data_IF_753969007381
#
_entry.id   IF_753969007381
#
_cell.length_a   1.000
_cell.length_b   1.000
_cell.length_c   1.000
_cell.angle_alpha   90.00
_cell.angle_beta   90.00
_cell.angle_gamma   90.00
#
_symmetry.space_group_name_H-M   'P 1'
#
loop_
_entity.id
_entity.type
_entity.pdbx_description
1 polymer ?
#
# COMPACT_ATOMS: atom_id res chain seq x y z
N UNK A 1 -51.73 -26.19 -15.60
CA UNK A 1 -51.58 -26.06 -14.36
C UNK A 1 -50.66 -27.55 -14.21
N UNK A 2 -49.35 -27.28 -13.67
CA UNK A 2 -48.60 -28.54 -12.69
C UNK A 2 -46.95 -27.98 -12.49
N UNK A 3 -47.10 -27.52 -11.42
CA UNK A 3 -45.43 -26.98 -10.98
C UNK A 3 -44.42 -28.24 -10.56
N UNK A 4 -43.61 -28.52 -10.86
CA UNK A 4 -42.30 -28.93 -9.72
C UNK A 4 -40.59 -28.14 -10.32
N UNK A 5 -41.01 -27.01 -9.44
CA UNK A 5 -38.97 -26.64 -9.01
C UNK A 5 -38.89 -27.78 -8.00
N UNK A 6 -37.28 -27.72 -8.91
CA UNK A 6 -36.27 -28.70 -8.35
C UNK A 6 -35.36 -28.38 -7.65
N UNK A 7 -35.57 -27.92 -6.18
CA UNK A 7 -34.39 -27.47 -5.11
C UNK A 7 -33.09 -28.58 -4.74
N UNK A 8 -31.48 -28.01 -4.70
CA UNK A 8 -30.75 -29.12 -4.82
C UNK A 8 -30.43 -28.65 -3.31
N UNK A 9 -30.30 -29.96 -2.46
CA UNK A 9 -29.98 -30.16 -1.11
C UNK A 9 -28.99 -29.32 -0.62
N UNK A 10 -29.28 -28.23 -0.05
CA UNK A 10 -28.29 -28.04 1.25
C UNK A 10 -27.80 -29.31 2.16
N UNK A 11 -26.84 -29.69 1.71
CA UNK A 11 -26.17 -30.15 3.32
C UNK A 11 -25.65 -29.59 4.45
N UNK A 12 -26.54 -30.19 5.09
CA UNK A 12 -26.56 -29.14 6.91
C UNK A 12 -25.41 -30.31 7.35
N UNK A 13 -24.16 -28.81 7.66
CA UNK A 13 -22.88 -30.10 8.25
C UNK A 13 -23.74 -29.42 9.56
N UNK A 14 -22.70 -30.30 11.22
CA UNK A 14 -23.10 -30.22 12.17
C UNK A 14 -22.12 -29.31 12.63
N UNK A 15 -22.81 -28.58 14.00
CA UNK A 15 -21.56 -27.42 14.52
C UNK A 15 -20.72 -28.35 15.50
N UNK A 16 -19.88 -27.98 15.52
CA UNK A 16 -18.84 -28.59 16.39
C UNK A 16 -18.59 -28.17 17.85
N UNK A 17 -18.68 -27.89 18.63
CA UNK A 17 -18.98 -27.28 20.11
C UNK A 17 -17.14 -27.20 20.29
N UNK A 18 -17.31 -26.34 21.13
CA UNK A 18 -15.51 -25.75 22.16
C UNK A 18 -15.03 -24.88 20.89
N UNK A 19 -15.71 -23.37 20.82
CA UNK A 19 -14.36 -22.45 20.47
C UNK A 19 -13.80 -21.71 21.91
N UNK A 20 -12.40 -21.54 22.41
CA UNK A 20 -12.51 -21.12 23.29
C UNK A 20 -12.61 -19.53 23.33
N UNK A 21 -13.48 -19.04 24.24
CA UNK A 21 -14.10 -17.13 24.26
C UNK A 21 -12.66 -16.37 24.11
N UNK A 22 -12.41 -16.24 22.72
CA UNK A 22 -10.98 -15.65 21.83
C UNK A 22 -12.39 -14.09 22.64
N UNK A 23 -11.43 -13.11 23.42
CA UNK A 23 -12.12 -11.90 23.54
C UNK A 23 -11.92 -11.20 22.72
N UNK A 24 -12.94 -10.37 22.02
CA UNK A 24 -13.13 -9.83 20.76
C UNK A 24 -11.96 -8.94 20.59
N UNK A 25 -10.52 -9.39 19.66
CA UNK A 25 -9.62 -8.62 19.41
C UNK A 25 -10.60 -7.25 18.99
N UNK A 26 -11.04 -5.84 19.37
CA UNK A 26 -11.01 -4.33 18.99
C UNK A 26 -10.66 -4.47 17.78
N UNK A 27 -11.37 -4.50 16.64
CA UNK A 27 -11.06 -4.38 15.18
C UNK A 27 -11.14 -2.82 15.77
N UNK A 28 -9.84 -2.13 15.83
CA UNK A 28 -9.33 -0.55 15.73
C UNK A 28 -10.28 -0.51 14.55
N UNK A 29 -11.67 0.08 14.61
CA UNK A 29 -12.64 0.50 13.57
C UNK A 29 -11.17 1.55 12.69
N UNK A 30 -10.74 1.41 11.52
CA UNK A 30 -9.89 2.14 10.92
C UNK A 30 -10.96 2.88 10.27
N UNK A 31 -10.63 3.91 10.82
CA UNK A 31 -11.21 5.35 10.11
C UNK A 31 -11.19 5.71 9.23
N UNK A 32 -11.70 5.12 8.47
CA UNK A 32 -10.92 6.08 6.62
C UNK A 32 -10.70 7.33 6.38
N UNK A 33 -9.75 7.85 6.88
CA UNK A 33 -9.94 9.84 6.62
C UNK A 33 -10.51 10.08 5.67
N UNK A 34 -11.98 10.75 5.62
CA UNK A 34 -12.35 10.95 4.45
C UNK A 34 -11.60 12.55 3.81
N UNK A 35 -11.18 13.26 5.20
CA UNK A 35 -10.47 14.63 4.61
C UNK A 35 -8.78 14.15 3.89
N UNK A 36 -8.63 14.87 2.77
CA UNK A 36 -7.55 14.90 2.21
C UNK A 36 -6.67 15.43 3.36
N UNK A 37 -5.21 14.58 3.44
CA UNK A 37 -4.50 14.81 3.99
C UNK A 37 -3.53 15.91 2.98
N UNK A 38 -3.04 17.10 3.88
CA UNK A 38 -2.24 18.24 3.05
C UNK A 38 -0.62 17.10 3.00
N UNK A 39 -0.39 16.47 2.18
CA UNK A 39 1.29 15.62 2.01
C UNK A 39 2.14 16.83 1.67
N UNK A 40 3.38 16.96 1.98
CA UNK A 40 4.51 17.73 2.00
C UNK A 40 5.28 16.69 1.33
N UNK A 41 5.58 16.76 -0.95
CA UNK A 41 6.33 15.45 -0.90
C UNK A 41 7.63 16.27 -0.63
N UNK A 42 8.93 15.47 -0.26
CA UNK A 42 9.85 15.82 -0.52
C UNK A 42 10.60 14.27 -1.21
N UNK A 43 11.68 15.10 -2.13
CA UNK A 43 12.65 14.39 -3.11
C UNK A 43 13.48 13.46 -2.25
N UNK A 44 13.61 12.05 -2.73
CA UNK A 44 14.67 11.24 -2.05
C UNK A 44 16.04 11.18 -2.54
N UNK A 45 17.49 10.68 -2.41
CA UNK A 45 18.27 10.00 -3.40
C UNK A 45 17.71 8.46 -3.05
N UNK A 46 17.49 8.18 -4.48
CA UNK A 46 17.06 6.44 -4.43
C UNK A 46 17.92 5.28 -3.85
N UNK A 47 19.43 5.89 -3.62
CA UNK A 47 20.33 5.28 -2.57
C UNK A 47 20.10 4.80 -1.04
N UNK A 48 19.37 5.91 -0.75
CA UNK A 48 18.87 5.97 0.71
C UNK A 48 17.26 4.74 0.36
N UNK A 49 16.54 4.73 -0.42
CA UNK A 49 15.83 3.85 -0.40
C UNK A 49 15.56 2.56 -0.75
N UNK A 50 16.54 2.05 -2.14
CA UNK A 50 16.44 0.91 -1.95
C UNK A 50 17.54 0.27 -2.33
N UNK A 51 18.04 -1.00 -2.14
CA UNK A 51 19.61 -1.65 -2.81
C UNK A 51 19.78 -1.57 -4.38
N UNK A 52 21.18 -1.02 -4.31
CA UNK A 52 21.45 -0.70 -5.89
C UNK A 52 22.71 -0.56 -6.02
N UNK A 53 23.08 -0.36 -7.36
CA UNK A 53 24.56 -0.25 -7.79
C UNK A 53 24.60 1.18 -8.93
N UNK A 54 25.47 1.78 -8.27
CA UNK A 54 25.68 2.94 -9.19
C UNK A 54 26.28 2.42 -10.00
N UNK A 55 26.11 2.96 -11.67
CA UNK A 55 26.80 2.40 -12.67
C UNK A 55 27.31 3.81 -13.40
N UNK A 56 28.06 3.89 -14.36
CA UNK A 56 28.11 5.35 -15.16
C UNK A 56 26.99 5.58 -15.62
N UNK A 57 25.92 5.20 -16.34
CA UNK A 57 24.55 5.53 -16.72
C UNK A 57 23.41 5.96 -15.35
N UNK A 58 23.72 5.71 -13.75
CA UNK A 58 22.79 6.02 -13.49
C UNK A 58 23.31 4.83 -11.98
N UNK A 59 21.71 4.87 -11.34
CA UNK A 59 21.54 4.12 -10.31
C UNK A 59 20.23 2.87 -11.35
N UNK A 60 21.20 1.44 -10.70
CA UNK A 60 20.52 0.78 -11.03
C UNK A 60 19.77 -0.22 -9.96
N UNK A 61 18.47 -0.12 -9.51
CA UNK A 61 17.70 -0.30 -8.58
C UNK A 61 17.23 -2.09 -8.48
N UNK A 62 17.63 -2.99 -7.63
CA UNK A 62 16.51 -4.14 -7.23
C UNK A 62 15.54 -4.20 -7.71
N UNK A 63 14.94 -4.62 -7.96
CA UNK A 63 13.64 -5.22 -8.37
C UNK A 63 12.38 -5.03 -7.37
N UNK A 64 11.56 -3.55 -7.03
CA UNK A 64 10.69 -3.13 -6.26
C UNK A 64 9.05 -3.03 -6.55
N UNK A 65 8.59 -4.20 -6.47
CA UNK A 65 6.97 -4.47 -6.07
C UNK A 65 6.15 -3.17 -5.46
N UNK A 66 5.65 -2.16 -6.29
CA UNK A 66 4.30 -1.24 -5.62
C UNK A 66 3.70 -1.66 -5.42
N UNK A 67 3.16 -1.64 -3.87
CA UNK A 67 1.76 -1.73 -3.29
C UNK A 67 0.16 -1.35 -4.35
N UNK A 68 0.45 -0.07 -4.71
CA UNK A 68 -0.07 0.71 -5.79
C UNK A 68 -0.24 2.25 -5.89
N UNK A 69 -1.46 2.42 -6.39
CA UNK A 69 -1.42 3.90 -6.54
C UNK A 69 -1.67 4.87 -5.53
N UNK A 70 -0.84 6.29 -5.24
CA UNK A 70 -1.45 7.37 -4.71
C UNK A 70 -2.49 8.34 -4.77
N UNK A 71 -3.05 8.85 -4.03
CA UNK A 71 -3.57 10.42 -4.32
C UNK A 71 -2.54 11.51 -4.76
N UNK A 72 -1.07 11.29 -4.39
CA UNK A 72 -0.29 12.39 -4.35
C UNK A 72 -0.01 12.30 -5.95
N UNK A 73 0.14 12.81 -6.63
CA UNK A 73 0.92 12.82 -8.09
C UNK A 73 2.21 13.34 -8.32
N UNK A 74 2.89 13.18 -9.63
CA UNK A 74 4.23 13.10 -9.31
C UNK A 74 4.23 14.83 -9.92
N UNK A 75 5.54 15.60 -8.99
CA UNK A 75 5.47 17.11 -9.30
C UNK A 75 6.49 17.41 -11.00
N UNK A 76 7.08 15.91 -11.21
CA UNK A 76 7.28 16.85 -12.94
C UNK A 76 6.72 15.08 -14.13
N UNK A 77 5.65 15.07 -13.81
CA UNK A 77 5.08 14.46 -14.51
C UNK A 77 3.46 14.79 -14.87
N UNK A 78 2.84 15.47 -15.40
CA UNK A 78 1.60 15.73 -15.36
C UNK A 78 0.55 14.07 -15.33
N UNK A 79 -0.57 14.43 -14.35
CA UNK A 79 -1.11 13.23 -13.79
C UNK A 79 -1.00 12.29 -13.53
N UNK A 80 0.61 12.14 -13.41
CA UNK A 80 0.94 10.73 -13.10
C UNK A 80 1.00 10.57 -11.79
N UNK A 81 -0.20 9.47 -10.89
CA UNK A 81 -0.13 8.85 -9.29
C UNK A 81 1.23 8.26 -9.36
N UNK A 82 1.85 9.25 -8.04
CA UNK A 82 2.91 8.06 -7.75
C UNK A 82 2.39 6.46 -6.89
N UNK A 83 3.06 5.97 -7.31
CA UNK A 83 3.03 4.18 -6.69
C UNK A 83 3.79 4.10 -4.64
N UNK A 84 3.29 3.70 -3.82
CA UNK A 84 3.22 3.51 -2.86
C UNK A 84 4.65 2.09 -2.89
N UNK A 85 5.55 2.30 -2.16
CA UNK A 85 6.41 1.36 -2.52
C UNK A 85 6.69 0.87 -0.44
N UNK A 86 6.52 -0.40 -0.43
CA UNK A 86 6.73 -0.66 1.35
C UNK A 86 8.14 -1.40 1.44
N UNK A 87 8.28 -1.16 2.85
CA UNK A 87 9.70 -1.49 3.40
C UNK A 87 9.70 -3.51 3.00
N UNK A 88 10.11 -3.58 2.12
CA UNK A 88 10.24 -5.31 1.81
C UNK A 88 11.13 -5.46 0.96
N UNK A 89 11.92 -6.77 1.24
CA UNK A 89 12.83 -7.27 0.52
C UNK A 89 14.42 -6.05 0.70
N UNK A 90 14.48 -5.81 -0.94
CA UNK A 90 15.50 -5.01 -1.12
C UNK A 90 15.03 -3.64 -0.77
N UNK A 91 13.84 -3.34 -0.75
CA UNK A 91 13.53 -1.79 0.25
C UNK A 91 14.01 -1.50 1.42
N UNK A 92 14.60 -0.19 1.66
CA UNK A 92 15.46 0.29 2.71
C UNK A 92 14.35 1.11 3.71
N UNK A 93 13.52 1.74 3.05
CA UNK A 93 12.28 2.55 4.03
C UNK A 93 10.83 2.73 3.19
N UNK A 94 9.78 3.17 3.07
CA UNK A 94 8.91 2.83 2.38
C UNK A 94 9.05 4.23 1.94
N UNK A 95 8.48 4.21 0.40
CA UNK A 95 8.39 5.81 -0.31
C UNK A 95 7.27 5.60 -1.18
N UNK A 96 7.26 7.32 -2.34
CA UNK A 96 6.75 6.83 -3.14
C UNK A 96 7.52 6.87 -4.67
N UNK A 97 6.95 6.18 -5.39
CA UNK A 97 8.01 6.17 -6.95
C UNK A 97 7.18 6.55 -8.21
N UNK A 98 8.08 7.10 -8.70
CA UNK A 98 7.32 8.02 -10.58
C UNK A 98 7.56 7.14 -11.32
N UNK A 99 6.40 6.47 -11.97
CA UNK A 99 6.94 5.42 -13.24
C UNK A 99 7.09 5.63 -14.32
N UNK A 100 7.09 7.23 -14.46
CA UNK A 100 7.68 7.49 -15.48
C UNK A 100 9.24 8.09 -15.02
N UNK A 101 9.43 9.19 -14.74
CA UNK A 101 10.58 9.86 -14.25
C UNK A 101 11.53 9.38 -13.12
N UNK A 102 11.46 7.82 -12.89
CA UNK A 102 11.85 6.96 -11.69
C UNK A 102 12.03 7.79 -10.49
N UNK A 103 11.81 9.31 -9.93
CA UNK A 103 11.85 9.87 -9.09
C UNK A 103 11.08 9.30 -7.65
N UNK A 104 11.73 9.40 -6.79
CA UNK A 104 11.57 8.74 -5.27
C UNK A 104 11.13 9.86 -4.39
N UNK A 105 9.60 9.49 -3.78
CA UNK A 105 9.36 10.83 -2.28
C UNK A 105 8.75 10.50 -1.37
N UNK A 106 9.19 11.20 0.25
CA UNK A 106 8.56 11.15 1.17
C UNK A 106 7.32 12.01 1.21
N UNK A 107 6.34 11.40 2.36
CA UNK A 107 5.51 12.03 2.20
C UNK A 107 5.44 12.74 3.85
N UNK A 108 5.74 13.89 4.20
CA UNK A 108 5.56 14.78 5.18
C UNK A 108 3.94 15.64 5.75
N UNK A 109 3.77 14.94 6.91
CA UNK A 109 2.49 16.12 7.39
C UNK A 109 2.68 17.25 7.60
N UNK A 110 1.68 17.98 8.17
CA UNK A 110 1.95 19.41 8.34
C UNK A 110 2.95 19.88 9.62
N UNK A 111 2.98 18.79 10.68
CA UNK A 111 4.04 18.59 11.26
C UNK A 111 5.58 18.31 11.60
N UNK A 112 5.79 18.37 9.84
CA UNK A 112 7.05 17.41 9.65
C UNK A 112 7.53 16.24 9.63
N UNK A 113 6.20 15.44 9.90
CA UNK A 113 6.62 13.85 10.09
C UNK A 113 6.29 13.02 8.75
N UNK A 114 7.31 11.91 8.57
CA UNK A 114 6.94 11.10 7.94
C UNK A 114 5.49 10.30 7.84
N UNK A 115 4.92 10.44 7.00
CA UNK A 115 3.61 9.48 7.32
C UNK A 115 3.70 8.20 6.53
N UNK A 116 5.03 7.29 6.29
CA UNK A 116 5.22 6.73 5.49
C UNK A 116 6.25 5.52 6.55
N UNK A 117 6.50 6.11 7.71
CA UNK A 117 7.51 5.54 8.53
C UNK A 117 6.59 5.34 9.81
N UNK A 118 6.14 3.52 9.82
CA UNK A 118 5.59 2.77 10.82
C UNK A 118 6.57 2.18 12.25
#
# INVERSE_FOLDING_TARGET
MSMATRQPDVRSSPPLPFSPLVPPRERARYHQRTTPLLLKLVELDPREVVDGIMTPNGFLAADVTPVGPMREACPHCEGVALQLVLRHHHVKRSHLFCRVCTRVYDAFNESGHSVLTV
#
